data_IF_847052737436
#
_entry.id   IF_847052737436
#
_cell.length_a   1.000
_cell.length_b   1.000
_cell.length_c   1.000
_cell.angle_alpha   90.00
_cell.angle_beta   90.00
_cell.angle_gamma   90.00
#
_symmetry.space_group_name_H-M   'P 1'
#
loop_
_entity.id
_entity.type
_entity.pdbx_description
1 polymer ?
#
# COMPACT_ATOMS: atom_id res chain seq x y z
N UNK A 1 -17.47 23.72 -4.77
CA UNK A 1 -16.99 23.52 -3.24
C UNK A 1 -15.39 23.08 -3.16
N UNK A 2 -15.04 23.97 -2.63
CA UNK A 2 -12.94 24.08 -2.68
C UNK A 2 -12.58 22.40 -1.54
N UNK A 3 -11.90 21.72 -3.00
CA UNK A 3 -11.27 20.77 -1.54
C UNK A 3 -10.50 21.31 -0.57
N UNK A 4 -10.50 20.92 0.18
CA UNK A 4 -9.36 21.92 1.56
C UNK A 4 -8.07 21.24 0.72
N UNK A 5 -6.87 21.56 1.08
CA UNK A 5 -5.26 21.18 0.51
C UNK A 5 -5.28 19.86 1.39
N UNK A 6 -4.40 18.66 0.48
CA UNK A 6 -3.97 17.69 1.07
C UNK A 6 -2.91 18.12 2.12
N UNK A 7 -2.41 18.92 1.96
CA UNK A 7 -1.38 20.18 2.97
C UNK A 7 -2.20 20.10 4.48
N UNK A 8 -3.66 20.65 4.04
CA UNK A 8 -4.53 21.09 5.63
C UNK A 8 -5.21 19.78 6.27
N UNK A 9 -5.51 18.43 5.44
CA UNK A 9 -5.88 17.57 6.01
C UNK A 9 -5.10 16.59 6.25
N UNK A 10 -3.36 16.69 5.75
CA UNK A 10 -2.48 15.86 6.42
C UNK A 10 -1.89 16.36 7.91
N UNK A 11 -2.28 17.87 7.66
CA UNK A 11 -1.57 18.53 8.57
C UNK A 11 -2.22 18.27 10.38
N UNK A 12 -3.96 17.92 9.91
CA UNK A 12 -4.77 17.76 10.73
C UNK A 12 -4.69 15.95 11.47
N UNK A 13 -4.48 15.28 10.84
CA UNK A 13 -4.27 13.65 10.86
C UNK A 13 -3.23 13.59 11.65
N UNK A 14 -1.80 14.46 11.56
CA UNK A 14 -0.72 13.72 11.71
C UNK A 14 -0.38 14.64 12.91
N UNK A 15 -1.22 15.33 14.09
CA UNK A 15 -1.54 16.37 15.29
C UNK A 15 -0.13 17.70 14.43
N UNK A 16 -1.49 18.51 13.72
CA UNK A 16 -0.62 19.31 13.36
C UNK A 16 -0.17 20.62 14.08
N UNK A 17 0.16 20.51 15.25
CA UNK A 17 0.67 21.56 16.64
C UNK A 17 2.12 21.08 16.04
N UNK A 18 2.69 20.23 15.64
CA UNK A 18 3.99 19.69 14.88
C UNK A 18 4.24 20.32 13.20
N UNK A 19 3.61 20.61 12.28
CA UNK A 19 3.88 20.56 11.39
C UNK A 19 3.80 22.47 10.70
N UNK A 20 3.11 22.86 11.63
CA UNK A 20 3.50 24.42 11.99
C UNK A 20 4.71 24.70 12.54
N UNK A 21 5.28 23.61 13.25
CA UNK A 21 6.83 23.99 13.60
C UNK A 21 7.83 23.57 12.65
N UNK A 22 7.59 22.79 11.93
CA UNK A 22 8.34 22.02 10.55
C UNK A 22 9.05 23.78 10.11
N UNK A 23 10.28 23.86 10.17
CA UNK A 23 10.66 25.17 8.91
C UNK A 23 10.60 24.81 7.26
N UNK A 24 10.55 25.46 6.78
CA UNK A 24 10.02 25.07 5.63
C UNK A 24 10.75 24.63 4.11
N UNK A 25 12.18 24.69 4.83
CA UNK A 25 12.83 23.87 4.39
C UNK A 25 13.14 22.16 4.62
N UNK A 26 12.73 22.20 5.87
CA UNK A 26 12.28 20.58 6.39
C UNK A 26 11.81 19.46 4.56
N UNK A 27 12.45 18.33 5.06
CA UNK A 27 12.20 17.07 3.95
C UNK A 27 10.45 16.70 3.95
N UNK A 28 9.93 16.90 5.04
CA UNK A 28 8.71 16.38 5.18
C UNK A 28 7.66 17.52 4.62
N UNK A 29 8.25 18.63 4.66
CA UNK A 29 7.27 20.00 4.84
C UNK A 29 7.04 20.07 3.05
N UNK A 30 8.82 19.59 2.48
CA UNK A 30 8.91 19.89 0.80
C UNK A 30 8.29 18.43 0.29
N UNK A 31 8.41 17.44 0.88
CA UNK A 31 7.43 16.59 0.19
C UNK A 31 6.11 16.32 0.04
N UNK A 32 5.01 17.04 1.19
CA UNK A 32 3.82 17.28 1.18
C UNK A 32 3.76 18.24 -0.22
N UNK A 33 4.17 19.32 -0.63
CA UNK A 33 4.29 20.48 -1.33
C UNK A 33 4.30 19.32 -2.98
N UNK A 34 5.44 18.30 -2.90
CA UNK A 34 5.66 17.62 -4.24
C UNK A 34 3.75 16.81 -4.40
N UNK A 35 3.82 16.14 -3.17
CA UNK A 35 2.58 15.28 -3.66
C UNK A 35 1.25 15.79 -3.82
N UNK A 36 0.99 16.80 -3.54
CA UNK A 36 -0.22 18.31 -3.57
C UNK A 36 -0.04 18.17 -4.60
N UNK A 37 0.61 19.14 -5.16
CA UNK A 37 1.25 19.88 -6.56
C UNK A 37 0.82 18.36 -7.58
N UNK A 38 1.49 17.18 -7.36
CA UNK A 38 1.24 15.78 -8.15
C UNK A 38 -0.61 15.92 -8.27
N UNK A 39 -1.15 15.41 -6.56
CA UNK A 39 -2.48 15.45 -7.01
C UNK A 39 -3.54 16.22 -7.09
N UNK A 40 -2.94 17.83 -7.14
CA UNK A 40 -3.85 18.90 -8.22
C UNK A 40 -3.32 18.85 -9.54
N UNK A 41 -2.67 18.22 -10.03
CA UNK A 41 -1.81 17.97 -11.51
C UNK A 41 -1.16 19.27 -12.10
N UNK A 42 -0.58 20.00 -11.05
CA UNK A 42 -0.07 21.04 -11.13
C UNK A 42 1.43 20.72 -11.56
N UNK A 43 1.55 19.58 -11.14
CA UNK A 43 2.79 18.86 -11.55
C UNK A 43 2.41 17.61 -12.25
N UNK A 44 3.62 16.86 -13.45
CA UNK A 44 3.41 15.69 -13.46
C UNK A 44 4.25 14.62 -12.84
N UNK A 45 3.41 13.39 -12.76
CA UNK A 45 4.36 12.11 -11.96
C UNK A 45 5.87 12.04 -11.78
N UNK A 46 6.78 12.27 -12.98
CA UNK A 46 7.69 12.31 -13.50
C UNK A 46 8.53 13.60 -13.01
N UNK A 47 8.39 14.63 -13.12
CA UNK A 47 8.57 15.75 -12.71
C UNK A 47 8.61 15.79 -11.15
N UNK A 48 7.62 15.69 -10.28
CA UNK A 48 6.92 14.76 -8.89
C UNK A 48 8.29 14.14 -8.39
N UNK A 49 8.50 13.00 -9.33
CA UNK A 49 9.42 11.97 -8.84
C UNK A 49 10.82 12.27 -8.98
N UNK A 50 10.86 13.18 -9.68
CA UNK A 50 12.39 13.58 -10.40
C UNK A 50 13.25 14.62 -8.94
N UNK A 51 11.89 15.38 -8.21
CA UNK A 51 12.17 16.31 -7.55
C UNK A 51 12.33 15.68 -5.91
N UNK A 52 10.96 14.60 -5.56
CA UNK A 52 11.20 13.87 -4.70
C UNK A 52 12.74 12.72 -4.41
N UNK A 53 13.34 12.45 -5.63
CA UNK A 53 14.68 11.92 -5.78
C UNK A 53 15.85 12.51 -5.62
N UNK A 54 15.67 14.16 -5.95
CA UNK A 54 16.70 14.49 -5.70
C UNK A 54 16.85 15.28 -4.10
N UNK A 55 15.31 15.65 -3.79
CA UNK A 55 15.21 16.26 -2.29
C UNK A 55 16.16 15.04 -1.17
N UNK A 56 15.66 13.92 -1.30
CA UNK A 56 16.13 12.64 -0.88
C UNK A 56 17.28 12.51 -0.26
N UNK A 57 18.05 12.81 -1.77
CA UNK A 57 19.19 12.33 -2.22
C UNK A 57 20.23 13.95 -1.59
N UNK A 58 19.36 14.47 -1.24
CA UNK A 58 19.89 15.38 -0.37
C UNK A 58 20.46 15.63 0.94
N UNK A 59 19.50 14.81 1.64
CA UNK A 59 19.52 15.00 3.04
C UNK A 59 20.69 13.67 3.57
N UNK A 60 21.24 14.34 4.67
CA UNK A 60 22.55 13.87 5.46
C UNK A 60 21.33 12.20 5.89
N UNK A 61 20.64 11.90 6.42
CA UNK A 61 19.97 11.19 6.92
C UNK A 61 18.93 10.23 5.54
N UNK A 62 19.14 9.24 5.04
CA UNK A 62 18.63 8.76 3.86
C UNK A 62 17.39 8.08 4.89
N UNK A 63 17.24 7.47 5.68
CA UNK A 63 16.25 6.95 6.55
C UNK A 63 15.09 7.76 6.66
N UNK A 64 15.27 9.24 7.00
CA UNK A 64 14.48 10.18 7.42
C UNK A 64 13.66 10.42 6.52
N UNK A 65 14.54 10.69 5.24
CA UNK A 65 13.74 10.82 4.28
C UNK A 65 12.55 10.46 3.26
N UNK A 66 13.43 8.94 3.49
CA UNK A 66 12.46 7.81 3.09
C UNK A 66 11.57 7.55 4.32
N UNK A 67 11.54 7.40 5.28
CA UNK A 67 10.22 7.38 6.35
C UNK A 67 9.23 8.21 6.16
N UNK A 68 9.85 9.59 5.38
CA UNK A 68 8.89 10.54 5.30
C UNK A 68 7.75 10.43 4.25
N UNK A 69 8.68 10.12 3.15
CA UNK A 69 8.02 9.60 1.95
C UNK A 69 7.04 8.90 1.95
N UNK A 70 7.83 7.38 2.41
CA UNK A 70 6.74 6.36 2.80
C UNK A 70 5.25 6.51 3.42
N UNK A 71 5.29 7.33 4.36
CA UNK A 71 4.69 7.77 5.38
C UNK A 71 3.69 8.65 4.77
N UNK A 72 4.18 9.24 4.19
CA UNK A 72 3.34 10.55 3.31
C UNK A 72 2.68 9.77 2.30
N UNK A 73 3.25 8.70 1.23
CA UNK A 73 2.29 8.69 -0.10
C UNK A 73 1.09 7.80 0.45
N UNK A 74 1.57 6.93 2.20
CA UNK A 74 0.76 6.21 2.27
C UNK A 74 -0.89 6.81 3.15
N UNK A 75 -0.21 7.74 3.57
CA UNK A 75 -1.42 8.63 3.99
C UNK A 75 -2.16 9.22 3.23
N UNK A 76 -1.84 9.67 2.31
CA UNK A 76 -2.48 10.36 0.98
C UNK A 76 -3.23 8.92 0.44
N UNK A 77 -2.85 8.13 0.09
CA UNK A 77 -3.65 7.19 -0.46
C UNK A 77 -4.51 6.89 0.58
N UNK A 78 -4.69 6.88 1.34
CA UNK A 78 -5.27 6.19 2.56
C UNK A 78 -6.67 7.10 3.07
N UNK A 79 -6.60 8.17 2.83
CA UNK A 79 -7.80 9.24 2.91
C UNK A 79 -9.08 9.44 2.10
N UNK A 80 -9.55 8.17 1.72
CA UNK A 80 -10.38 8.16 0.79
C UNK A 80 -10.36 9.21 -0.18
N UNK A 81 -9.32 8.71 -1.08
CA UNK A 81 -8.81 9.04 -2.08
C UNK A 81 -9.58 8.90 -3.49
N UNK A 82 -9.57 9.62 -4.22
CA UNK A 82 -10.62 9.46 -5.78
C UNK A 82 -9.17 8.24 -6.30
N UNK A 83 -10.31 7.56 -7.66
CA UNK A 83 -9.40 6.72 -8.30
C UNK A 83 -8.38 7.47 -9.43
N UNK A 84 -9.21 8.49 -9.84
CA UNK A 84 -7.57 9.51 -10.54
C UNK A 84 -6.48 9.77 -9.65
N UNK A 85 -7.32 10.41 -8.59
CA UNK A 85 -5.71 10.45 -7.07
C UNK A 85 -4.66 9.44 -7.34
N UNK A 86 -5.26 8.36 -6.95
CA UNK A 86 -4.77 7.20 -6.75
C UNK A 86 -3.92 7.25 -7.50
N UNK A 87 -4.16 7.00 -9.15
CA UNK A 87 -4.03 6.65 -9.92
C UNK A 87 -2.68 7.68 -10.76
N UNK A 88 -3.02 9.13 -10.03
CA UNK A 88 -1.46 9.78 -10.34
C UNK A 88 -0.36 9.46 -9.30
N UNK A 89 -0.89 9.10 -8.29
CA UNK A 89 -0.05 8.39 -7.10
C UNK A 89 1.04 7.39 -7.15
N UNK A 90 0.36 6.48 -8.08
CA UNK A 90 0.60 5.39 -8.44
C UNK A 90 1.59 5.45 -9.42
N UNK A 91 1.04 6.25 -10.95
CA UNK A 91 2.14 6.94 -11.58
C UNK A 91 3.65 7.35 -10.49
N UNK A 92 3.30 8.50 -9.81
CA UNK A 92 4.55 9.00 -9.52
C UNK A 92 5.52 8.05 -8.67
N UNK A 93 4.44 7.44 -8.34
CA UNK A 93 5.47 6.15 -7.46
C UNK A 93 6.25 4.93 -9.10
N UNK A 94 5.42 4.66 -9.92
CA UNK A 94 6.23 3.98 -11.15
C UNK A 94 7.34 4.72 -11.36
N UNK A 95 6.90 6.25 -11.74
CA UNK A 95 8.09 7.38 -12.13
C UNK A 95 9.46 7.03 -11.13
N UNK A 96 8.84 7.36 -9.78
CA UNK A 96 9.74 7.26 -9.04
C UNK A 96 10.76 5.83 -8.62
N UNK A 97 9.86 4.85 -9.12
CA UNK A 97 10.80 3.15 -9.10
C UNK A 97 11.76 2.89 -10.22
N UNK A 98 11.11 3.99 -11.72
CA UNK A 98 12.06 3.87 -12.64
C UNK A 98 13.30 4.94 -12.82
N UNK A 99 13.68 5.62 -11.66
CA UNK A 99 14.73 6.38 -11.62
C UNK A 99 15.69 5.23 -11.71
N UNK A 100 17.01 5.95 -12.28
CA UNK A 100 18.47 5.90 -11.91
C UNK A 100 18.26 5.09 -10.50
N UNK A 101 19.27 4.73 -9.71
CA UNK A 101 19.82 3.96 -8.84
C UNK A 101 20.87 4.99 -8.18
N UNK A 102 20.21 5.60 -6.78
CA UNK A 102 21.06 6.72 -6.26
C UNK A 102 22.27 6.26 -5.98
N UNK A 103 23.32 7.45 -6.11
CA UNK A 103 24.84 7.21 -5.38
C UNK A 103 24.83 8.82 -4.48
N UNK A 104 25.77 8.45 -3.76
CA UNK A 104 26.21 9.58 -2.62
C UNK A 104 27.08 10.66 -3.36
N UNK A 105 26.13 11.71 -4.16
CA UNK A 105 26.82 12.35 -5.03
C UNK A 105 27.90 13.60 -4.04
N UNK A 106 27.76 14.01 -2.83
CA UNK A 106 28.32 14.80 -1.70
C UNK A 106 29.55 14.39 -1.25
N UNK A 107 30.07 15.60 -0.49
CA UNK A 107 31.48 15.51 -0.32
C UNK A 107 31.53 14.71 0.98
N UNK A 108 30.28 14.67 1.69
CA UNK A 108 30.28 13.74 3.06
C UNK A 108 29.80 12.60 3.13
N UNK A 109 29.68 11.46 4.07
CA UNK A 109 29.53 10.55 4.44
C UNK A 109 28.19 10.81 4.46
N UNK A 110 27.07 9.73 3.71
CA UNK A 110 25.25 9.62 4.07
C UNK A 110 25.27 8.63 5.05
N UNK A 111 24.03 8.80 6.06
CA UNK A 111 23.75 7.51 6.88
C UNK A 111 22.15 7.21 6.29
N UNK A 112 22.31 5.70 6.79
CA UNK A 112 21.32 5.61 7.08
C UNK A 112 20.82 4.48 8.20
N UNK A 113 19.78 4.53 9.60
CA UNK A 113 19.72 3.80 10.28
C UNK A 113 18.77 2.70 10.48
N UNK A 114 19.17 1.61 10.39
CA UNK A 114 18.91 0.01 10.56
C UNK A 114 17.56 -0.44 11.42
N UNK A 115 17.68 0.30 12.40
CA UNK A 115 16.75 0.88 13.91
C UNK A 115 17.53 -0.28 15.09
N UNK A 116 17.41 0.15 16.07
CA UNK A 116 18.06 -0.37 17.40
C UNK A 116 19.03 0.66 17.34
N UNK A 117 19.50 1.07 16.75
CA UNK A 117 20.59 2.36 17.36
C UNK A 117 21.94 1.47 16.39
N UNK A 118 21.87 1.23 15.51
CA UNK A 118 22.51 0.83 14.01
C UNK A 118 22.68 1.70 13.20
N UNK A 119 23.91 2.58 13.06
CA UNK A 119 23.28 3.59 11.76
C UNK A 119 24.94 2.97 11.13
N UNK A 120 24.72 3.05 9.73
CA UNK A 120 25.56 2.49 8.47
C UNK A 120 25.68 3.57 7.76
N UNK A 121 27.03 4.04 7.33
CA UNK A 121 27.39 5.02 6.46
C UNK A 121 27.59 4.39 4.89
N UNK A 122 27.42 5.76 3.99
CA UNK A 122 27.43 5.46 3.09
C UNK A 122 28.13 6.36 2.38
N UNK A 123 29.66 6.15 1.70
CA UNK A 123 31.01 7.18 1.35
C UNK A 123 30.54 7.45 -0.01
N UNK A 124 31.29 8.30 0.00
CA UNK A 124 31.19 9.49 -1.50
C UNK A 124 31.27 8.67 -2.27
N UNK A 125 30.60 9.05 -3.49
CA UNK A 125 30.57 7.76 -4.47
C UNK A 125 29.81 6.38 -4.19
N UNK A 126 30.04 5.95 -3.47
CA UNK A 126 28.96 5.12 -3.17
C UNK A 126 27.81 4.72 -3.35
N UNK A 127 27.15 3.84 -4.24
CA UNK A 127 25.38 3.46 -4.38
C UNK A 127 24.67 4.00 -2.84
N UNK A 128 23.83 4.40 -2.85
CA UNK A 128 22.81 4.53 -1.52
C UNK A 128 22.35 3.29 -1.60
N UNK A 129 22.75 2.19 -0.75
CA UNK A 129 21.85 1.28 -0.57
C UNK A 129 21.22 1.02 0.67
N UNK A 130 19.91 0.65 1.35
CA UNK A 130 19.32 0.81 2.23
C UNK A 130 18.32 -0.77 2.65
N UNK A 131 18.67 -1.19 4.01
CA UNK A 131 18.16 -2.39 4.21
C UNK A 131 18.57 -3.30 2.88
N UNK A 132 19.45 -3.65 2.06
CA UNK A 132 20.32 -4.36 1.44
C UNK A 132 19.45 -4.29 0.05
N UNK A 133 18.85 -2.95 -0.64
CA UNK A 133 18.09 -2.34 -1.08
C UNK A 133 18.28 -1.18 -2.60
N UNK A 134 18.18 -1.49 -3.25
CA UNK A 134 18.52 -0.08 -4.45
C UNK A 134 17.65 0.87 -4.09
N UNK A 135 18.00 1.78 -3.71
CA UNK A 135 17.30 3.45 -3.48
C UNK A 135 15.59 3.37 -4.30
N UNK A 136 15.72 3.50 -5.80
CA UNK A 136 15.02 3.92 -6.58
C UNK A 136 14.30 2.21 -7.23
N UNK A 137 15.08 1.55 -7.49
CA UNK A 137 13.93 0.08 -8.35
C UNK A 137 13.84 -0.41 -7.35
N UNK A 138 13.61 -0.34 -6.22
CA UNK A 138 13.31 -1.65 -5.22
C UNK A 138 12.69 -0.98 -3.84
N UNK A 139 12.31 0.23 -3.58
CA UNK A 139 11.67 1.14 -3.03
C UNK A 139 11.52 0.51 -1.62
N UNK A 140 13.07 0.94 -1.19
CA UNK A 140 13.14 0.10 0.68
C UNK A 140 11.85 0.87 1.58
N UNK A 141 11.83 0.17 2.23
CA UNK A 141 10.64 0.43 3.60
C UNK A 141 9.30 0.40 3.08
N UNK A 142 8.94 -0.02 1.47
CA UNK A 142 7.38 0.33 0.95
C UNK A 142 7.03 -1.07 1.44
N UNK A 143 7.24 -1.97 1.21
CA UNK A 143 6.81 -3.53 1.22
C UNK A 143 6.39 -3.85 2.86
N UNK A 144 7.60 -3.31 3.51
CA UNK A 144 7.42 -3.77 5.43
C UNK A 144 6.03 -3.09 5.08
N UNK A 145 6.07 -1.63 5.09
CA UNK A 145 5.01 -0.53 5.77
C UNK A 145 3.29 -1.12 4.75
N UNK A 146 3.37 -1.63 3.85
CA UNK A 146 2.42 -2.37 2.97
C UNK A 146 2.03 -3.75 4.19
N UNK A 147 2.81 -4.53 3.96
CA UNK A 147 2.39 -5.72 4.72
C UNK A 147 2.02 -5.20 6.25
N UNK A 148 2.80 -4.58 7.00
CA UNK A 148 1.65 -4.01 8.23
C UNK A 148 0.29 -3.49 8.12
N UNK A 149 0.40 -3.18 7.30
CA UNK A 149 -1.19 -2.62 6.64
C UNK A 149 -1.88 -3.49 6.55
N UNK A 150 -1.55 -4.97 5.50
CA UNK A 150 -2.64 -5.65 5.37
C UNK A 150 -2.27 -6.71 6.34
N UNK A 151 -2.15 -6.74 7.81
CA UNK A 151 -2.60 -7.64 8.65
C UNK A 151 -3.98 -7.41 9.21
N UNK A 152 -5.05 -6.43 9.21
CA UNK A 152 -6.36 -6.42 8.82
C UNK A 152 -6.51 -4.94 9.71
N UNK A 153 -8.08 -4.82 9.21
CA UNK A 153 -8.29 -3.57 10.14
C UNK A 153 -9.08 -3.84 11.40
N UNK A 154 -8.81 -4.96 12.17
CA UNK A 154 -8.76 -5.62 13.75
C UNK A 154 -8.01 -5.00 14.55
N UNK A 155 -6.64 -4.41 13.90
CA UNK A 155 -5.71 -3.67 14.39
C UNK A 155 -6.01 -2.03 14.99
N UNK A 156 -7.23 -2.03 14.10
CA UNK A 156 -7.71 -0.22 14.39
C UNK A 156 -8.96 -0.52 15.47
N UNK A 157 -9.39 -1.40 15.27
CA UNK A 157 -10.48 -1.58 16.38
C UNK A 157 -10.03 -2.11 17.72
N UNK A 158 -8.94 -2.68 17.70
CA UNK A 158 -8.24 -3.22 19.13
C UNK A 158 -7.43 -2.24 19.50
N UNK A 159 -6.65 -1.64 19.15
CA UNK A 159 -5.71 -0.51 19.00
C UNK A 159 -6.15 0.18 20.92
N UNK A 160 -4.62 0.04 21.51
CA UNK A 160 -5.25 0.20 22.80
C UNK A 160 -4.61 1.58 23.14
N UNK A 161 -4.82 2.75 22.01
CA UNK A 161 -4.33 3.96 22.55
C UNK A 161 -6.04 4.57 22.10
N UNK A 162 -6.21 4.66 21.02
CA UNK A 162 -7.05 5.10 20.00
C UNK A 162 -7.99 3.78 19.48
N UNK A 163 -8.88 3.22 19.94
CA UNK A 163 -9.76 2.19 19.19
C UNK A 163 -10.82 2.72 18.11
N UNK A 164 -10.69 2.38 16.89
CA UNK A 164 -11.97 3.39 15.83
C UNK A 164 -12.82 2.25 15.94
N UNK A 165 -14.31 2.72 15.67
CA UNK A 165 -15.46 2.09 14.91
C UNK A 165 -15.56 1.21 14.25
N UNK A 166 -15.39 -0.13 13.98
CA UNK A 166 -15.71 -0.76 12.80
C UNK A 166 -15.65 -0.16 11.34
N UNK A 167 -16.76 0.64 11.36
CA UNK A 167 -16.87 1.69 10.53
C UNK A 167 -15.77 2.27 9.16
N UNK A 168 -15.34 3.43 10.38
CA UNK A 168 -14.06 3.60 10.13
C UNK A 168 -12.85 2.66 9.94
N UNK A 169 -12.95 1.75 10.63
CA UNK A 169 -11.77 0.60 10.26
C UNK A 169 -12.26 -0.13 8.63
N UNK A 170 -13.53 0.32 8.35
CA UNK A 170 -13.48 -0.78 7.14
C UNK A 170 -13.39 0.49 5.82
N UNK A 171 -13.43 1.38 5.99
CA UNK A 171 -13.60 2.69 4.94
C UNK A 171 -11.74 2.51 4.88
N UNK A 172 -11.00 2.85 6.01
CA UNK A 172 -9.23 3.00 6.25
C UNK A 172 -8.99 1.23 5.02
N UNK A 173 -9.32 0.13 5.88
CA UNK A 173 -9.32 -1.20 4.69
C UNK A 173 -9.68 -0.83 3.18
N UNK A 174 -11.08 -0.22 2.80
CA UNK A 174 -11.06 0.23 1.81
C UNK A 174 -10.23 0.75 0.88
N UNK A 175 -9.81 1.88 1.40
CA UNK A 175 -8.80 2.50 0.72
C UNK A 175 -7.80 2.61 0.85
N UNK A 176 -7.20 1.53 1.78
CA UNK A 176 -5.84 0.58 1.62
C UNK A 176 -5.62 -0.43 -0.05
N UNK A 177 -7.09 -0.95 0.16
CA UNK A 177 -7.53 -2.33 -0.71
C UNK A 177 -7.29 -1.47 -2.51
N UNK A 178 -7.64 -0.68 -2.24
CA UNK A 178 -7.96 0.74 -3.44
C UNK A 178 -6.80 0.99 -4.40
N UNK A 179 -5.57 1.31 -3.08
CA UNK A 179 -4.33 1.75 -3.51
C UNK A 179 -3.80 0.35 -4.16
N UNK A 180 -3.39 -0.77 -3.65
CA UNK A 180 -3.13 -1.62 -4.17
C UNK A 180 -3.93 -2.34 -5.39
N UNK A 181 -4.95 -2.53 -5.39
CA UNK A 181 -5.86 -2.98 -6.38
C UNK A 181 -5.31 -1.62 -7.76
N UNK A 182 -5.00 -0.54 -7.57
CA UNK A 182 -4.47 0.62 -8.29
C UNK A 182 -3.15 -0.14 -9.07
N UNK A 183 -2.09 -0.57 -8.46
CA UNK A 183 -1.13 -0.65 -8.42
C UNK A 183 -1.49 -2.07 -9.15
N UNK A 184 -1.78 -3.13 -9.02
CA UNK A 184 -1.90 -4.49 -9.22
C UNK A 184 -2.07 -4.30 -10.43
N UNK A 185 -3.64 -3.47 -11.12
CA UNK A 185 -4.08 -2.91 -12.67
C UNK A 185 -2.92 -2.11 -13.72
N UNK A 186 -2.27 -1.32 -12.86
CA UNK A 186 -1.13 -0.35 -13.68
C UNK A 186 -0.27 -1.57 -14.31
N UNK A 187 -0.40 -1.38 -15.76
CA UNK A 187 1.02 -2.33 -16.59
C UNK A 187 2.20 -1.50 -16.41
N UNK A 188 2.70 -0.27 -16.13
CA UNK A 188 3.73 -0.14 -16.25
C UNK A 188 4.58 -0.37 -14.60
N UNK A 189 3.74 -0.40 -13.71
CA UNK A 189 4.17 -1.10 -12.19
C UNK A 189 4.05 -2.68 -12.40
N UNK A 190 3.33 -3.31 -13.05
CA UNK A 190 3.45 -4.67 -13.49
C UNK A 190 5.05 -5.17 -13.74
N UNK A 191 5.21 -4.19 -14.19
CA UNK A 191 7.12 -4.27 -14.86
C UNK A 191 8.17 -4.22 -14.23
N UNK A 192 7.73 -4.01 -13.01
CA UNK A 192 8.73 -2.81 -11.91
C UNK A 192 8.61 -4.11 -10.82
N UNK A 193 9.61 -4.73 -10.63
CA UNK A 193 9.49 -5.57 -9.74
C UNK A 193 9.40 -5.56 -8.31
N UNK A 194 10.08 -4.41 -7.70
CA UNK A 194 9.16 -3.48 -6.76
C UNK A 194 7.88 -3.64 -6.31
N UNK A 195 7.13 -3.12 -7.19
CA UNK A 195 5.61 -2.86 -7.57
C UNK A 195 4.78 -4.22 -8.13
N UNK A 196 5.77 -5.13 -8.78
CA UNK A 196 4.69 -6.48 -8.93
C UNK A 196 4.42 -7.20 -8.28
N UNK A 197 3.20 -8.14 -8.51
CA UNK A 197 3.20 -9.19 -7.47
C UNK A 197 2.16 -8.77 -6.26
N UNK A 198 2.02 -6.98 -6.15
CA UNK A 198 0.96 -6.79 -4.78
C UNK A 198 -0.25 -7.27 -5.24
N UNK A 199 -1.06 -7.61 -6.01
CA UNK A 199 -2.09 -8.49 -6.69
C UNK A 199 -2.19 -9.80 -5.56
N UNK A 200 -1.08 -10.38 -5.41
CA UNK A 200 -1.12 -11.45 -4.11
C UNK A 200 -1.53 -11.05 -3.11
N UNK A 201 -1.84 -9.66 -2.39
CA UNK A 201 -2.57 -9.47 -1.53
C UNK A 201 -3.85 -9.69 -1.22
N UNK A 202 -4.41 -9.53 -2.51
CA UNK A 202 -5.83 -9.60 -2.85
C UNK A 202 -6.56 -11.06 -2.14
N UNK A 203 -5.56 -12.25 -1.95
CA UNK A 203 -6.25 -13.18 -1.46
C UNK A 203 -6.29 -13.34 0.04
N UNK A 204 -5.55 -12.18 0.73
CA UNK A 204 -6.12 -11.76 2.30
C UNK A 204 -7.73 -11.77 2.23
N UNK A 205 -7.33 -10.41 1.65
CA UNK A 205 -8.75 -9.51 2.06
C UNK A 205 -9.90 -10.10 1.29
N UNK A 206 -9.90 -11.36 0.35
CA UNK A 206 -11.06 -12.12 -0.17
C UNK A 206 -11.08 -13.08 1.06
N UNK A 207 -10.46 -13.84 1.31
CA UNK A 207 -9.84 -14.80 1.86
C UNK A 207 -10.45 -14.67 3.77
N UNK A 208 -10.33 -13.26 4.08
CA UNK A 208 -10.79 -12.95 5.28
C UNK A 208 -12.47 -12.72 5.56
N UNK A 209 -13.00 -11.97 3.68
CA UNK A 209 -14.49 -11.19 3.73
C UNK A 209 -15.38 -13.08 3.40
N UNK A 210 -14.73 -13.89 2.88
CA UNK A 210 -15.67 -14.42 2.13
C UNK A 210 -15.36 -16.44 2.33
N UNK A 211 -13.96 -16.30 2.97
CA UNK A 211 -14.31 -18.20 3.22
C UNK A 211 -14.15 -18.68 4.73
N UNK A 212 -14.77 -17.47 5.32
CA UNK A 212 -15.09 -17.87 7.14
C UNK A 212 -15.81 -17.65 7.58
N UNK A 213 -16.44 -18.97 8.53
CA UNK A 213 -17.88 -18.83 9.42
C UNK A 213 -17.92 -17.77 10.27
N UNK A 214 -19.06 -17.11 10.58
CA UNK A 214 -18.95 -15.97 11.27
C UNK A 214 -18.83 -16.36 13.01
N UNK A 215 -18.60 -17.31 13.01
CA UNK A 215 -18.34 -18.46 14.47
C UNK A 215 -16.92 -18.38 14.59
N UNK A 216 -16.06 -18.04 13.83
CA UNK A 216 -14.89 -18.49 13.74
C UNK A 216 -13.87 -16.60 14.12
N UNK A 217 -12.63 -16.64 14.66
CA UNK A 217 -12.33 -15.47 14.59
C UNK A 217 -11.97 -14.34 13.69
N UNK A 218 -11.89 -14.89 12.27
CA UNK A 218 -11.67 -13.93 11.16
C UNK A 218 -13.45 -13.97 10.57
N UNK A 219 -14.23 -14.97 10.50
CA UNK A 219 -15.44 -14.56 9.78
C UNK A 219 -16.23 -13.81 10.88
N UNK A 220 -16.23 -13.76 12.05
CA UNK A 220 -16.86 -12.76 12.78
C UNK A 220 -16.86 -11.15 12.41
N UNK A 221 -15.95 -11.28 11.77
CA UNK A 221 -15.33 -9.41 11.08
C UNK A 221 -15.71 -9.12 9.28
N UNK A 222 -16.79 -10.45 9.19
CA UNK A 222 -16.54 -10.52 7.20
C UNK A 222 -17.39 -9.15 7.15
N UNK A 223 -18.12 -8.34 7.79
CA UNK A 223 -18.60 -6.97 7.48
C UNK A 223 -17.70 -5.74 7.40
N UNK A 224 -16.49 -6.07 7.84
CA UNK A 224 -15.34 -5.40 7.84
C UNK A 224 -14.69 -5.07 6.90
N UNK A 225 -14.73 -6.52 6.58
CA UNK A 225 -14.06 -6.17 4.76
C UNK A 225 -14.57 -6.69 3.73
N UNK A 226 -15.96 -6.95 3.78
CA UNK A 226 -16.51 -7.36 2.83
C UNK A 226 -16.62 -6.21 1.49
N UNK A 227 -16.61 -4.36 2.09
CA UNK A 227 -16.69 -3.88 0.76
C UNK A 227 -15.40 -3.58 0.22
N UNK A 228 -13.71 -3.82 0.75
CA UNK A 228 -13.01 -4.12 0.76
C UNK A 228 -13.01 -5.43 -0.97
N UNK A 229 -13.53 -6.14 -0.25
CA UNK A 229 -13.43 -7.53 -1.53
C UNK A 229 -14.26 -7.44 -2.93
N UNK A 230 -15.61 -6.42 -2.48
CA UNK A 230 -16.48 -6.27 -3.77
C UNK A 230 -15.26 -4.98 -4.56
N UNK A 231 -14.71 -4.13 -3.83
CA UNK A 231 -13.88 -2.89 -4.64
C UNK A 231 -12.43 -4.11 -5.48
N UNK A 232 -12.42 -5.28 -4.91
CA UNK A 232 -11.47 -5.85 -5.40
C UNK A 232 -11.71 -6.92 -6.53
N UNK A 233 -12.77 -6.86 -7.04
CA UNK A 233 -13.68 -7.28 -7.82
C UNK A 233 -13.69 -6.14 -8.84
N UNK A 234 -14.53 -5.07 -8.56
CA UNK A 234 -14.79 -3.66 -9.36
C UNK A 234 -13.32 -3.15 -9.87
N UNK A 235 -12.26 -3.11 -9.35
CA UNK A 235 -10.71 -2.64 -9.91
C UNK A 235 -9.97 -2.84 -10.50
N UNK A 236 -9.91 -4.14 -10.19
CA UNK A 236 -8.74 -5.22 -10.67
C UNK A 236 -9.13 -6.30 -10.80
N UNK A 237 -10.49 -6.81 -11.00
CA UNK A 237 -11.18 -8.23 -11.55
C UNK A 237 -10.65 -8.83 -12.78
N UNK A 238 -9.91 -8.56 -13.72
CA UNK A 238 -9.47 -8.72 -14.71
C UNK A 238 -7.94 -9.82 -14.39
N UNK A 239 -7.21 -8.74 -13.35
CA UNK A 239 -6.12 -9.08 -12.74
C UNK A 239 -6.13 -10.32 -12.05
N UNK A 240 -7.36 -10.11 -10.83
CA UNK A 240 -7.56 -11.55 -10.00
C UNK A 240 -7.68 -12.80 -10.91
N UNK A 241 -8.58 -12.26 -11.97
CA UNK A 241 -8.71 -13.94 -13.08
C UNK A 241 -7.53 -14.13 -13.45
N UNK A 242 -6.54 -13.26 -14.42
CA UNK A 242 -5.58 -13.80 -14.94
C UNK A 242 -4.28 -14.55 -13.86
N UNK A 243 -4.55 -13.65 -12.41
CA UNK A 243 -4.11 -14.79 -10.96
C UNK A 243 -4.19 -16.25 -10.91
N UNK A 244 -5.71 -15.74 -10.71
CA UNK A 244 -6.30 -17.00 -10.51
C UNK A 244 -5.98 -18.69 -12.07
N UNK A 245 -6.22 -18.15 -12.54
CA UNK A 245 -5.98 -18.75 -14.10
C UNK A 245 -4.38 -19.20 -14.30
N UNK A 246 -3.00 -18.63 -13.75
CA UNK A 246 -2.21 -19.15 -13.90
C UNK A 246 -1.93 -20.01 -12.68
N UNK A 247 -2.58 -19.94 -11.41
CA UNK A 247 -3.00 -21.45 -10.72
C UNK A 247 -1.82 -21.60 -9.67
N UNK A 248 -0.54 -20.50 -9.66
CA UNK A 248 0.81 -20.45 -9.26
C UNK A 248 0.24 -20.50 -7.47
N UNK A 249 0.02 -19.90 -7.28
CA UNK A 249 -0.19 -18.78 -5.67
C UNK A 249 -1.20 -19.93 -5.01
N UNK A 250 -0.80 -20.15 -3.29
CA UNK A 250 -1.17 -20.62 -2.73
C UNK A 250 -1.23 -20.11 -1.15
N UNK A 251 -2.80 -20.36 -0.68
CA UNK A 251 -2.81 -19.63 0.32
C UNK A 251 -3.79 -20.87 1.47
N UNK A 252 -3.84 -21.16 2.48
CA UNK A 252 -4.28 -21.53 3.70
C UNK A 252 -5.97 -21.56 3.15
N UNK A 253 -6.89 -22.26 3.28
CA UNK A 253 -8.28 -22.23 2.77
C UNK A 253 -9.05 -22.05 4.68
N UNK A 254 -9.78 -21.21 3.83
CA UNK A 254 -11.07 -20.42 5.00
C UNK A 254 -11.86 -22.02 5.47
N UNK A 255 -12.68 -22.42 6.55
CA UNK A 255 -13.44 -23.19 6.97
C UNK A 255 -14.38 -23.49 5.78
N UNK A 256 -15.20 -22.59 5.31
CA UNK A 256 -16.19 -22.67 4.65
C UNK A 256 -15.81 -23.04 3.20
N UNK A 257 -14.75 -22.58 2.43
CA UNK A 257 -13.89 -23.16 0.90
C UNK A 257 -13.89 -24.39 1.40
N UNK A 258 -13.00 -24.94 2.87
CA UNK A 258 -12.71 -26.04 3.45
C UNK A 258 -13.39 -27.46 2.58
N UNK A 259 -14.56 -26.91 3.54
CA UNK A 259 -15.97 -27.82 3.57
C UNK A 259 -16.45 -27.74 1.91
N UNK A 260 -16.47 -27.21 1.28
CA UNK A 260 -16.82 -26.84 -0.39
C UNK A 260 -16.04 -27.97 -1.21
N UNK A 261 -14.68 -27.66 -0.67
CA UNK A 261 -13.74 -28.58 -1.66
C UNK A 261 -13.90 -30.27 -1.01
N UNK A 262 -13.72 -30.42 -0.07
CA UNK A 262 -14.39 -31.81 0.87
C UNK A 262 -15.46 -32.26 -0.21
N UNK A 263 -16.59 -31.61 0.11
CA UNK A 263 -17.85 -32.46 -0.10
C UNK A 263 -18.17 -32.16 -2.16
N UNK A 264 -17.23 -31.72 -2.57
CA UNK A 264 -17.15 -32.02 -4.30
C UNK A 264 -16.22 -32.79 -4.76
N UNK A 265 -15.20 -33.17 -3.71
CA UNK A 265 -14.13 -33.88 -4.09
C UNK A 265 -12.90 -33.21 -5.20
N UNK A 266 -13.07 -31.58 -4.97
CA UNK A 266 -11.96 -31.23 -6.23
C UNK A 266 -11.35 -30.59 -5.96
N UNK A 267 -10.12 -31.02 -5.89
CA UNK A 267 -8.58 -30.37 -6.00
C UNK A 267 -7.80 -29.90 -4.91
N UNK A 268 -6.76 -29.25 -4.43
CA UNK A 268 -6.10 -28.92 -3.38
C UNK A 268 -6.40 -27.60 -2.69
N UNK A 269 -7.02 -27.93 -1.90
CA UNK A 269 -8.17 -26.62 -1.16
C UNK A 269 -6.70 -25.26 -1.09
N UNK A 270 -5.97 -25.36 -0.95
CA UNK A 270 -5.06 -24.21 -1.03
C UNK A 270 -4.13 -23.25 -2.33
N UNK A 271 -4.62 -24.07 -3.53
CA UNK A 271 -4.86 -23.35 -4.57
C UNK A 271 -5.44 -22.57 -4.81
N UNK A 272 -5.05 -20.79 -5.19
CA UNK A 272 -5.74 -20.27 -5.57
C UNK A 272 -6.00 -19.85 -7.08
N UNK A 273 -6.97 -21.00 -7.56
CA UNK A 273 -7.60 -21.17 -8.48
C UNK A 273 -8.71 -20.31 -9.28
N UNK A 274 -9.28 -20.46 -10.70
CA UNK A 274 -10.57 -20.06 -10.94
C UNK A 274 -11.67 -20.57 -10.31
N UNK A 275 -11.59 -21.61 -9.39
CA UNK A 275 -13.14 -22.72 -8.91
C UNK A 275 -12.86 -21.67 -7.37
N UNK A 276 -11.94 -21.34 -7.00
CA UNK A 276 -11.80 -20.35 -5.97
C UNK A 276 -12.05 -19.60 -5.88
N UNK A 277 -11.74 -18.99 -7.11
CA UNK A 277 -12.30 -17.22 -7.61
C UNK A 277 -13.64 -17.38 -7.93
N UNK A 278 -13.97 -18.69 -8.24
CA UNK A 278 -15.67 -18.72 -8.54
C UNK A 278 -16.50 -18.46 -7.29
N UNK A 279 -16.04 -19.31 -6.13
CA UNK A 279 -16.47 -19.25 -5.42
C UNK A 279 -16.65 -18.00 -4.35
N UNK A 280 -15.71 -17.15 -4.69
CA UNK A 280 -15.95 -16.08 -3.71
C UNK A 280 -16.86 -15.17 -4.51
N UNK A 281 -16.66 -15.61 -5.71
CA UNK A 281 -17.75 -14.37 -6.61
C UNK A 281 -19.28 -15.01 -6.61
N UNK A 282 -19.50 -16.05 -5.94
CA UNK A 282 -20.93 -16.60 -5.48
C UNK A 282 -21.12 -16.26 -3.99
N UNK A 283 -19.93 -16.34 -2.77
CA UNK A 283 -20.11 -15.72 -1.66
C UNK A 283 -19.95 -13.93 -1.39
N UNK A 284 -19.65 -13.86 -2.68
CA UNK A 284 -19.92 -11.95 -2.55
C UNK A 284 -21.57 -11.74 -2.57
N UNK A 285 -21.92 -12.14 -3.82
CA UNK A 285 -23.48 -11.98 -4.47
C UNK A 285 -24.41 -12.61 -3.08
N UNK A 286 -24.08 -13.79 -2.46
CA UNK A 286 -25.20 -14.42 -1.70
C UNK A 286 -25.04 -13.21 -0.32
N UNK A 287 -23.75 -12.61 0.18
CA UNK A 287 -23.55 -11.84 1.39
C UNK A 287 -24.43 -9.69 0.61
N UNK A 288 -23.78 -10.34 -0.14
CA UNK A 288 -24.75 -8.71 -0.71
C UNK A 288 -26.00 -8.66 -0.58
N UNK A 289 -26.59 -9.45 -0.47
CA UNK A 289 -28.23 -10.05 -0.77
C UNK A 289 -29.62 -10.22 0.79
N UNK A 290 -28.19 -10.02 1.59
CA UNK A 290 -28.42 -9.97 3.55
C UNK A 290 -28.24 -8.76 3.96
#
# INVERSE_FOLDING_TARGET
MTTSSLITEWAKACHADQLANYPPDNVSTQLIVIIDQTLSSQTSPTASAAATANLIQSEHDITHGLSCLIGLFLFAAGQNTSLDSLELLVSYLVELAKRPDAINEGPEPKVWDEGGGVMHEIPSGAPIIVEGKQLWAELPMLSWNITEWFQGPELWTHSHCNPTTPEVAAAKWVDMNKLIAIIARNLDAQVLPSLAGYINLSRITLSMALEHSPNTRLGKNTSIHLPAAALWFSVAGEELKRMCEAGEQKMAAGDIWAERVRDKGSGDSEVVDVTRLQFWKERLAELHQM
#
